data_IF_088687082427
#
_entry.id   IF_088687082427
#
_cell.length_a   1.000
_cell.length_b   1.000
_cell.length_c   1.000
_cell.angle_alpha   90.00
_cell.angle_beta   90.00
_cell.angle_gamma   90.00
#
_symmetry.space_group_name_H-M   'P 1'
#
loop_
_entity.id
_entity.type
_entity.pdbx_description
1 polymer ?
#
# COMPACT_ATOMS: atom_id res chain seq x y z
N UNK A 1 -14.64 11.14 51.06
CA UNK A 1 -15.20 10.27 50.01
C UNK A 1 -15.06 10.96 48.77
N UNK A 2 -14.06 11.58 48.03
CA UNK A 2 -14.31 12.12 47.01
C UNK A 2 -13.95 11.45 46.07
N UNK A 3 -14.40 11.53 45.13
CA UNK A 3 -15.05 11.18 43.21
C UNK A 3 -13.90 12.08 42.49
N UNK A 4 -12.80 11.44 42.37
CA UNK A 4 -11.87 12.22 41.41
C UNK A 4 -12.61 11.82 39.69
N UNK A 5 -12.48 12.79 38.87
CA UNK A 5 -13.39 12.49 37.22
C UNK A 5 -11.90 12.64 37.02
N UNK A 6 -11.66 11.68 36.40
CA UNK A 6 -10.17 11.37 35.26
C UNK A 6 -11.51 11.32 33.62
N UNK A 7 -12.02 12.27 33.24
CA UNK A 7 -12.61 12.56 32.38
C UNK A 7 -11.79 13.89 31.54
N UNK A 8 -10.66 14.44 30.56
CA UNK A 8 -10.30 15.71 30.47
C UNK A 8 -8.78 15.74 30.18
N UNK A 9 -7.77 14.29 29.52
CA UNK A 9 -6.70 14.78 29.10
C UNK A 9 -6.69 13.79 27.76
N UNK A 10 -7.71 13.66 26.80
CA UNK A 10 -7.08 13.11 25.90
C UNK A 10 -7.56 13.90 24.63
N UNK A 11 -7.92 14.87 25.06
CA UNK A 11 -8.75 15.89 23.38
C UNK A 11 -7.61 16.66 23.03
N UNK A 12 -6.54 17.20 24.02
CA UNK A 12 -5.31 17.86 22.91
C UNK A 12 -4.48 17.29 22.35
N UNK A 13 -4.11 15.99 22.23
CA UNK A 13 -3.11 15.27 21.59
C UNK A 13 -3.61 14.81 20.18
N UNK A 14 -5.09 14.97 20.00
CA UNK A 14 -5.86 14.46 18.84
C UNK A 14 -6.02 15.09 17.96
N UNK A 15 -6.21 16.41 18.21
CA UNK A 15 -6.51 17.61 17.83
C UNK A 15 -4.79 17.84 17.13
N UNK A 16 -4.21 17.67 17.95
CA UNK A 16 -2.50 18.27 17.21
C UNK A 16 -2.01 17.07 16.25
N UNK A 17 -2.36 15.93 16.51
CA UNK A 17 -2.28 15.11 15.27
C UNK A 17 -3.54 14.81 14.02
N UNK A 18 -4.25 15.64 14.44
CA UNK A 18 -5.37 15.57 13.41
C UNK A 18 -4.69 16.90 12.18
N UNK A 19 -4.10 17.36 12.83
CA UNK A 19 -3.69 18.93 11.99
C UNK A 19 -2.32 18.17 11.82
N UNK A 20 -1.56 17.58 11.87
CA UNK A 20 0.16 17.18 11.01
C UNK A 20 -0.52 16.18 10.19
N UNK A 21 -1.63 15.38 10.78
CA UNK A 21 -2.22 14.28 9.18
C UNK A 21 -2.69 15.23 8.18
N UNK A 22 -3.63 15.99 8.55
CA UNK A 22 -3.84 17.23 7.32
C UNK A 22 -2.91 17.43 6.75
N UNK A 23 -1.87 17.93 7.35
CA UNK A 23 -1.16 18.81 6.72
C UNK A 23 -0.04 17.77 5.66
N UNK A 24 0.17 16.59 6.29
CA UNK A 24 0.39 15.50 5.32
C UNK A 24 0.05 15.41 4.35
N UNK A 25 -1.39 14.73 4.33
CA UNK A 25 -1.95 14.74 3.36
C UNK A 25 -2.37 15.60 2.51
N UNK A 26 -2.13 16.90 2.39
CA UNK A 26 -2.46 17.97 1.49
C UNK A 26 -1.00 18.34 0.92
N UNK A 27 -0.17 17.83 1.66
CA UNK A 27 1.26 17.84 0.96
C UNK A 27 1.57 16.63 0.18
N UNK A 28 1.28 15.69 0.33
CA UNK A 28 0.86 14.35 -0.48
C UNK A 28 0.20 14.28 -1.88
N UNK A 29 -1.24 15.23 -1.31
CA UNK A 29 -1.65 15.23 -2.83
C UNK A 29 -1.53 16.25 -3.84
N UNK A 30 -0.45 17.32 -3.06
CA UNK A 30 0.27 17.98 -4.09
C UNK A 30 1.55 17.45 -4.44
N UNK A 31 2.17 16.65 -3.65
CA UNK A 31 3.37 16.09 -4.39
C UNK A 31 2.96 14.91 -5.80
N UNK A 32 1.41 14.55 -5.81
CA UNK A 32 0.44 13.48 -6.17
C UNK A 32 0.23 14.51 -7.87
N UNK A 33 -0.22 15.34 -7.53
CA UNK A 33 -0.95 16.42 -8.88
C UNK A 33 0.06 16.83 -9.62
N UNK A 34 1.62 16.80 -9.30
CA UNK A 34 2.47 16.84 -9.98
C UNK A 34 3.89 16.01 -10.86
N UNK A 35 2.99 14.71 -10.97
CA UNK A 35 3.67 13.68 -11.42
C UNK A 35 3.08 12.65 -12.47
N UNK A 36 1.44 13.20 -12.96
CA UNK A 36 0.99 12.10 -13.47
C UNK A 36 0.03 13.23 -14.74
N UNK A 37 1.11 13.51 -16.23
CA UNK A 37 0.40 13.61 -17.35
C UNK A 37 0.01 12.57 -17.81
N UNK A 38 -1.73 12.21 -17.19
CA UNK A 38 -2.36 11.42 -17.40
C UNK A 38 -2.98 11.46 -18.96
N UNK A 39 -2.50 10.29 -19.85
CA UNK A 39 -3.28 10.82 -21.32
C UNK A 39 -4.46 10.35 -21.39
N UNK A 40 -5.07 11.20 -22.10
CA UNK A 40 -6.65 11.15 -21.75
C UNK A 40 -6.90 9.76 -22.30
N UNK A 41 -8.01 9.41 -22.01
CA UNK A 41 -8.77 7.84 -22.80
C UNK A 41 -8.96 8.26 -24.48
N UNK A 42 -8.82 9.14 -24.68
CA UNK A 42 -9.22 9.43 -25.77
C UNK A 42 -7.94 9.69 -26.80
N UNK A 43 -6.97 10.03 -26.27
CA UNK A 43 -5.50 9.91 -26.53
C UNK A 43 -4.82 8.58 -27.12
N UNK A 44 -4.95 8.07 -25.81
CA UNK A 44 -5.05 6.33 -25.46
C UNK A 44 -4.95 5.32 -26.43
N UNK A 45 -6.41 5.43 -27.22
CA UNK A 45 -7.11 5.31 -28.05
C UNK A 45 -6.48 5.33 -29.17
N UNK A 46 -6.65 6.17 -29.73
CA UNK A 46 -6.02 6.71 -31.07
C UNK A 46 -4.21 6.52 -30.92
N UNK A 47 -3.69 6.39 -29.95
CA UNK A 47 -2.39 5.60 -30.20
C UNK A 47 -2.60 4.48 -30.56
N UNK A 48 -3.30 2.84 -30.05
CA UNK A 48 -3.52 1.95 -29.63
C UNK A 48 -4.20 1.84 -31.45
N UNK A 49 -4.89 2.72 -31.82
CA UNK A 49 -5.66 2.16 -33.09
C UNK A 49 -4.22 2.41 -34.38
N UNK A 50 -3.01 3.00 -34.23
CA UNK A 50 -2.23 3.18 -34.90
C UNK A 50 -1.08 2.39 -35.46
N UNK A 51 -1.41 1.46 -33.55
CA UNK A 51 -0.21 0.30 -33.95
C UNK A 51 -0.61 -0.90 -34.84
N UNK A 52 1.04 -1.63 -35.45
CA UNK A 52 0.65 -2.43 -36.27
C UNK A 52 0.09 -4.12 -35.87
N UNK A 53 0.60 -4.34 -34.85
CA UNK A 53 0.30 -5.26 -34.12
C UNK A 53 -0.97 -5.53 -32.58
N UNK A 54 -1.29 -6.43 -32.40
CA UNK A 54 -1.50 -6.41 -31.17
C UNK A 54 -0.70 -6.37 -29.91
N UNK A 55 0.19 -7.06 -29.71
CA UNK A 55 1.20 -7.38 -29.41
C UNK A 55 2.18 -5.71 -29.28
N UNK A 56 2.42 -4.77 -30.47
CA UNK A 56 2.47 -3.44 -30.28
C UNK A 56 1.36 -2.65 -29.38
N UNK A 57 0.07 -2.64 -29.44
CA UNK A 57 -0.85 -2.29 -28.86
C UNK A 57 -0.51 -2.64 -26.95
N UNK A 58 -0.36 -3.67 -26.68
CA UNK A 58 0.03 -4.01 -25.47
C UNK A 58 1.33 -3.31 -24.86
N UNK A 59 2.15 -3.08 -25.84
CA UNK A 59 3.29 -2.42 -25.07
C UNK A 59 3.21 -1.10 -24.83
N UNK A 60 2.40 -0.35 -26.51
CA UNK A 60 2.02 0.68 -25.86
C UNK A 60 1.39 1.27 -24.99
N UNK A 61 0.16 0.54 -24.45
CA UNK A 61 -0.69 0.50 -23.25
C UNK A 61 0.50 0.02 -21.90
N UNK A 62 0.82 -0.63 -22.00
CA UNK A 62 1.78 -1.13 -20.54
C UNK A 62 2.99 0.01 -20.33
N UNK A 63 3.36 0.76 -21.53
CA UNK A 63 4.24 1.91 -21.12
C UNK A 63 3.66 2.79 -20.69
N UNK A 64 2.19 3.58 -20.80
CA UNK A 64 1.61 4.20 -20.32
C UNK A 64 1.10 3.91 -18.89
N UNK A 65 0.43 2.86 -18.53
CA UNK A 65 -0.41 2.36 -17.54
C UNK A 65 0.39 1.89 -16.71
N UNK A 66 1.24 1.12 -16.91
CA UNK A 66 1.90 0.40 -15.43
C UNK A 66 2.45 1.54 -14.71
N UNK A 67 2.41 0.83 -13.14
CA UNK A 67 3.28 1.50 -12.14
C UNK A 67 4.86 1.45 -12.30
N UNK A 68 5.64 2.66 -12.36
CA UNK A 68 6.44 2.94 -12.50
C UNK A 68 7.50 1.94 -11.62
N UNK A 69 8.57 2.19 -11.31
CA UNK A 69 9.57 1.97 -10.05
C UNK A 69 9.33 3.16 -8.83
N UNK A 70 9.43 4.07 -9.80
CA UNK A 70 9.11 5.83 -8.51
C UNK A 70 7.75 5.84 -8.00
N UNK A 71 6.80 5.52 -9.02
CA UNK A 71 5.06 5.17 -8.19
C UNK A 71 4.99 4.10 -6.90
N UNK A 72 5.42 3.04 -7.46
CA UNK A 72 5.97 1.99 -6.12
C UNK A 72 7.02 2.38 -5.56
N UNK A 73 8.02 2.82 -5.48
CA UNK A 73 8.75 3.80 -4.68
C UNK A 73 8.02 4.48 -3.40
N UNK A 74 7.44 5.68 -4.58
CA UNK A 74 6.66 6.66 -3.72
C UNK A 74 5.45 5.79 -2.46
N UNK A 75 4.74 5.20 -2.97
CA UNK A 75 3.84 4.10 -2.65
C UNK A 75 4.36 3.05 -0.88
N UNK A 76 5.43 2.58 -1.16
CA UNK A 76 6.22 2.21 -0.30
C UNK A 76 6.74 4.14 1.18
N UNK A 77 6.72 4.39 0.61
CA UNK A 77 7.03 6.21 1.49
C UNK A 77 5.86 6.16 1.88
N UNK A 78 4.67 6.06 1.17
CA UNK A 78 3.24 6.58 1.89
C UNK A 78 3.30 5.77 3.18
N UNK A 79 3.30 4.76 2.92
CA UNK A 79 3.22 3.10 3.98
C UNK A 79 4.39 2.99 5.07
N UNK A 80 4.86 3.79 5.26
CA UNK A 80 6.21 3.86 6.15
C UNK A 80 5.41 5.24 6.54
N UNK A 81 5.01 6.40 6.15
CA UNK A 81 5.03 7.73 6.70
C UNK A 81 3.25 7.06 7.36
N UNK A 82 2.51 6.55 7.09
CA UNK A 82 0.98 5.96 7.74
C UNK A 82 1.47 5.19 9.12
N UNK A 83 2.41 4.13 8.90
CA UNK A 83 2.95 3.39 9.92
C UNK A 83 3.61 4.32 11.13
N UNK A 84 4.03 5.45 10.87
CA UNK A 84 4.67 6.46 11.76
C UNK A 84 3.61 7.31 12.59
N UNK A 85 2.25 6.99 12.03
CA UNK A 85 0.94 7.27 12.18
C UNK A 85 0.72 6.77 13.57
N UNK A 86 0.34 5.34 13.19
CA UNK A 86 -0.08 4.28 14.06
C UNK A 86 1.13 4.21 14.96
N UNK A 87 2.29 4.30 14.65
CA UNK A 87 2.68 3.73 16.44
C UNK A 87 2.60 4.53 17.56
N UNK A 88 2.46 5.58 17.81
CA UNK A 88 2.09 6.19 18.86
C UNK A 88 0.93 5.54 19.70
N UNK A 89 0.11 5.10 18.96
CA UNK A 89 -1.47 4.19 19.00
C UNK A 89 -1.26 2.90 19.70
N UNK A 90 -0.19 2.31 18.90
CA UNK A 90 0.37 0.99 18.43
C UNK A 90 1.73 0.47 18.43
N UNK A 91 2.26 0.64 19.64
CA UNK A 91 4.34 0.93 19.45
C UNK A 91 4.74 -0.28 18.52
N UNK A 92 3.80 -1.61 18.22
CA UNK A 92 4.52 -2.44 17.75
C UNK A 92 3.58 -2.83 16.46
N UNK A 93 2.83 -1.98 15.95
CA UNK A 93 2.71 -1.98 14.45
C UNK A 93 3.55 -1.79 13.01
N UNK A 94 3.44 -2.41 12.35
CA UNK A 94 3.67 -3.01 10.97
C UNK A 94 2.82 -2.42 10.08
N UNK A 95 3.10 -1.64 8.97
CA UNK A 95 2.20 -1.28 7.58
C UNK A 95 2.65 -1.91 6.26
N UNK A 96 2.37 -2.66 5.67
CA UNK A 96 3.10 -3.02 4.48
C UNK A 96 1.82 -2.70 3.32
N UNK A 97 2.72 -2.54 1.71
CA UNK A 97 1.76 -2.37 1.13
C UNK A 97 1.44 -4.06 0.24
N UNK A 98 0.00 -4.04 -0.06
CA UNK A 98 0.02 -5.46 -0.28
C UNK A 98 -1.02 -5.54 -1.90
N UNK A 99 -1.15 -6.46 -2.79
CA UNK A 99 -2.35 -6.45 -3.78
C UNK A 99 -1.66 -5.81 -4.97
N UNK A 100 -1.88 -5.16 -6.00
CA UNK A 100 -1.38 -4.37 -6.87
C UNK A 100 -0.34 -4.02 -7.26
N UNK A 101 0.16 -2.89 -5.92
CA UNK A 101 1.68 -2.10 -5.43
C UNK A 101 2.98 -3.60 -5.83
N UNK A 102 2.75 -4.57 -4.56
CA UNK A 102 3.39 -5.88 -4.76
C UNK A 102 3.47 -6.77 -5.61
N UNK A 103 2.32 -7.03 -6.27
CA UNK A 103 2.65 -7.84 -7.58
C UNK A 103 2.93 -7.23 -9.16
N UNK A 104 3.35 -6.00 -9.08
CA UNK A 104 3.93 -4.99 -9.95
C UNK A 104 2.56 -5.34 -11.38
N UNK A 105 1.42 -5.80 -10.61
CA UNK A 105 0.82 -6.09 -12.04
C UNK A 105 -0.52 -5.02 -11.90
N UNK A 106 -0.21 -4.10 -11.01
CA UNK A 106 -1.14 -2.74 -10.79
C UNK A 106 -0.48 -1.53 -12.10
N UNK A 107 -1.81 -0.81 -12.15
CA UNK A 107 -1.71 0.18 -13.01
C UNK A 107 -1.75 1.39 -12.29
N UNK A 108 -1.19 2.85 -12.76
CA UNK A 108 -0.78 3.90 -12.14
C UNK A 108 -2.29 4.37 -11.11
N UNK A 109 -3.07 4.27 -12.06
CA UNK A 109 -4.26 4.68 -11.35
C UNK A 109 -5.28 3.89 -10.33
N UNK A 110 -4.64 2.36 -10.74
CA UNK A 110 -4.78 1.01 -9.06
C UNK A 110 -4.63 2.07 -7.75
N UNK A 111 -5.62 1.98 -6.80
CA UNK A 111 -5.68 2.17 -5.09
C UNK A 111 -3.76 1.43 -5.00
N UNK A 112 -3.62 1.82 -3.26
CA UNK A 112 -2.44 1.40 -2.72
C UNK A 112 -3.47 0.54 -1.57
N UNK A 113 -3.25 -0.48 -1.46
CA UNK A 113 -3.84 -1.59 -0.39
C UNK A 113 -2.55 -1.54 0.45
N UNK A 114 -2.84 -1.43 1.97
CA UNK A 114 -1.85 -1.55 2.98
C UNK A 114 -2.79 -3.06 3.92
N UNK A 115 -2.01 -3.54 4.39
CA UNK A 115 -2.12 -4.72 5.44
C UNK A 115 -1.43 -3.80 6.92
N UNK A 116 -2.18 -3.61 7.74
CA UNK A 116 -1.76 -3.29 9.13
C UNK A 116 -1.42 -4.64 10.25
N UNK A 117 -0.60 -4.66 11.02
CA UNK A 117 -0.17 -5.67 11.59
C UNK A 117 0.09 -5.09 13.00
N UNK A 118 -0.32 -6.10 13.97
CA UNK A 118 0.29 -5.66 15.29
C UNK A 118 0.66 -7.10 16.30
N UNK A 119 1.58 -6.49 17.02
CA UNK A 119 2.39 -7.97 17.69
C UNK A 119 1.29 -8.62 18.55
N UNK A 120 0.14 -7.72 19.11
CA UNK A 120 -0.67 -8.96 19.76
C UNK A 120 -1.76 -9.74 19.03
N UNK A 121 -1.59 -9.41 17.71
CA UNK A 121 -2.17 -10.67 17.06
C UNK A 121 -0.90 -12.18 16.95
N UNK A 122 -0.08 -12.42 17.78
CA UNK A 122 0.24 -13.49 17.75
C UNK A 122 -0.55 -14.62 17.87
N UNK A 123 -1.58 -14.48 18.21
CA UNK A 123 -2.99 -15.85 18.35
C UNK A 123 -2.82 -16.97 16.65
N UNK A 124 -2.44 -16.63 15.63
CA UNK A 124 -2.55 -17.41 14.48
C UNK A 124 -0.61 -17.17 14.04
N UNK A 125 0.05 -17.90 14.59
CA UNK A 125 1.17 -18.80 13.57
C UNK A 125 0.52 -19.90 13.07
N UNK A 126 0.18 -20.13 12.07
CA UNK A 126 0.34 -21.25 11.48
C UNK A 126 1.42 -21.49 11.11
N UNK A 127 1.90 -23.10 12.06
CA UNK A 127 2.92 -23.10 12.47
C UNK A 127 3.55 -24.12 10.89
N UNK A 128 4.81 -24.02 10.70
CA UNK A 128 5.05 -24.92 9.59
C UNK A 128 5.30 -26.15 9.65
N UNK A 129 4.19 -27.03 8.75
CA UNK A 129 4.10 -27.93 8.80
C UNK A 129 5.23 -28.71 8.35
N UNK A 130 5.44 -29.63 9.50
CA UNK A 130 6.84 -30.61 9.35
C UNK A 130 6.20 -31.46 8.05
N UNK A 131 6.48 -31.19 7.04
CA UNK A 131 6.45 -32.96 5.80
C UNK A 131 7.34 -34.12 6.34
N UNK A 132 7.07 -34.33 7.63
CA UNK A 132 7.42 -36.04 7.30
C UNK A 132 7.72 -36.75 6.03
N UNK A 133 9.23 -36.44 5.79
CA UNK A 133 8.84 -37.58 4.87
C UNK A 133 9.07 -38.85 4.99
N UNK A 134 8.07 -39.77 4.67
CA UNK A 134 8.11 -41.05 5.16
C UNK A 134 7.91 -41.88 3.52
N UNK A 135 9.48 -42.21 3.50
CA UNK A 135 10.33 -43.26 2.77
C UNK A 135 9.04 -44.37 2.48
N UNK A 136 8.81 -44.09 0.93
CA UNK A 136 8.05 -45.39 0.36
C UNK A 136 9.20 -46.36 -0.06
N UNK A 137 9.88 -47.45 0.37
CA UNK A 137 10.23 -48.26 -0.39
C UNK A 137 9.80 -49.33 -0.52
N UNK A 138 9.85 -49.54 -2.38
CA UNK A 138 9.65 -50.73 -2.86
C UNK A 138 10.38 -51.06 -3.81
N UNK A 139 10.06 -52.48 -3.13
CA UNK A 139 11.02 -53.55 -3.19
C UNK A 139 11.05 -54.37 -4.67
N UNK A 140 11.91 -54.28 -5.00
CA UNK A 140 12.40 -54.98 -6.24
C UNK A 140 13.47 -55.80 -6.76
#
# INVERSE_FOLDING_TARGET
>A
MQRISKVGIINSAACHYMGTFKHFFRKFLQKTKQSQKLLSHTSLKQLLQNCKSVESQFEVFNSFTKLTEEDISLRYAICRDIEKIFQPHFPSSSVHPTGSTVSRLGLRSSDLDLSFQHSSDLSNQCAPANEADSDLTLSS
#
